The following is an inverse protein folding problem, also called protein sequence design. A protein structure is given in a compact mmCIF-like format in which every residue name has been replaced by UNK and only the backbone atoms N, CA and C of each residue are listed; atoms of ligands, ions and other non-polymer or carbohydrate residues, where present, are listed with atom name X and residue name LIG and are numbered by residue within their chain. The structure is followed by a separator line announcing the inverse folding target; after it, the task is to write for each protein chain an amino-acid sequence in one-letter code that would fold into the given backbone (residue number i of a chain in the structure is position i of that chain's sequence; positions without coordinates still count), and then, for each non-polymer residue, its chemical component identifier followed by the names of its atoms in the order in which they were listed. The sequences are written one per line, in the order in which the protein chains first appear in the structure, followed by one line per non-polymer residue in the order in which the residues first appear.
data_IF_807989325572
#
_entry.id   IF_807989325572
#
_cell.length_a   1.000
_cell.length_b   1.000
_cell.length_c   1.000
_cell.angle_alpha   90.00
_cell.angle_beta   90.00
_cell.angle_gamma   90.00
#
_symmetry.space_group_name_H-M   'P 1'
#
loop_
_entity.id
_entity.type
_entity.pdbx_description
1 polymer ?
#
# COMPACT_ATOMS: atom_id res chain seq x y z
N UNK A 1 28.14 -28.36 30.41
CA UNK A 1 28.13 -28.33 28.68
C UNK A 1 26.70 -27.99 28.52
N UNK A 2 26.68 -26.85 27.23
CA UNK A 2 25.70 -26.30 26.55
C UNK A 2 24.91 -27.15 25.94
N UNK A 3 23.78 -27.91 25.65
CA UNK A 3 23.29 -28.18 24.88
C UNK A 3 23.68 -27.99 23.11
N UNK A 4 24.08 -28.66 22.78
CA UNK A 4 23.95 -27.79 20.83
C UNK A 4 22.64 -27.35 20.83
N UNK A 5 21.48 -27.83 21.06
CA UNK A 5 20.17 -27.47 21.17
C UNK A 5 19.71 -26.39 21.36
N UNK A 6 20.33 -25.95 22.77
CA UNK A 6 19.69 -24.42 23.45
C UNK A 6 20.65 -23.19 22.64
N UNK A 7 21.76 -23.94 21.89
CA UNK A 7 22.57 -22.51 20.82
C UNK A 7 21.33 -22.67 20.25
N UNK A 8 21.25 -24.00 19.28
CA UNK A 8 19.96 -23.44 18.06
C UNK A 8 18.81 -22.99 18.46
N UNK A 9 18.15 -23.07 19.64
CA UNK A 9 17.08 -22.44 19.42
C UNK A 9 17.18 -21.35 19.86
N UNK A 10 18.42 -20.51 20.54
CA UNK A 10 18.46 -18.81 20.57
C UNK A 10 18.85 -18.53 19.20
N UNK A 11 19.58 -19.08 18.68
CA UNK A 11 19.88 -18.34 17.04
C UNK A 11 18.60 -18.95 16.00
N UNK A 12 17.69 -19.34 15.92
CA UNK A 12 16.27 -19.15 15.16
C UNK A 12 15.57 -18.43 15.90
N UNK A 13 15.59 -18.10 17.42
CA UNK A 13 14.78 -17.04 17.98
C UNK A 13 15.23 -15.52 17.41
N UNK A 14 16.17 -15.12 17.43
CA UNK A 14 16.43 -14.32 17.11
C UNK A 14 16.43 -13.94 15.52
N UNK A 15 16.88 -14.88 14.97
CA UNK A 15 16.62 -15.34 13.41
C UNK A 15 15.05 -14.61 12.65
N UNK A 16 14.03 -15.28 13.49
CA UNK A 16 12.43 -15.37 13.79
C UNK A 16 12.35 -13.74 13.79
N UNK A 17 12.57 -12.75 14.98
CA UNK A 17 12.58 -11.98 15.24
C UNK A 17 12.89 -10.64 14.82
N UNK A 18 14.47 -10.82 14.56
CA UNK A 18 14.50 -10.20 13.14
C UNK A 18 14.22 -10.28 12.11
N UNK A 19 13.65 -11.31 11.23
CA UNK A 19 12.75 -10.80 10.52
C UNK A 19 11.64 -10.31 10.55
N UNK A 20 10.91 -10.94 11.62
CA UNK A 20 9.50 -10.09 12.11
C UNK A 20 9.91 -8.15 11.80
N UNK A 21 10.68 -7.84 12.03
CA UNK A 21 10.72 -6.65 12.60
C UNK A 21 11.19 -6.31 11.20
N UNK A 22 12.20 -6.40 10.59
CA UNK A 22 12.36 -6.10 8.75
C UNK A 22 10.91 -6.08 7.66
N UNK A 23 10.36 -7.25 8.49
CA UNK A 23 8.82 -7.34 7.75
C UNK A 23 8.17 -6.53 7.95
N UNK A 24 7.78 -5.66 9.26
CA UNK A 24 7.04 -4.70 9.78
C UNK A 24 7.58 -3.64 8.85
N UNK A 25 9.10 -3.25 9.10
CA UNK A 25 9.41 -2.09 8.99
C UNK A 25 9.25 -1.59 7.28
N UNK A 26 8.99 -2.85 6.83
CA UNK A 26 9.18 -2.72 5.32
C UNK A 26 7.70 -2.94 4.64
N UNK A 27 6.59 -3.41 5.44
CA UNK A 27 5.10 -3.02 5.47
C UNK A 27 5.41 -1.72 5.65
N UNK A 28 5.66 -0.72 6.46
CA UNK A 28 5.74 0.53 6.79
C UNK A 28 6.12 1.45 6.01
N UNK A 29 7.42 1.44 5.49
CA UNK A 29 7.68 2.11 4.11
C UNK A 29 6.94 2.00 2.85
N UNK A 30 6.06 0.57 2.75
CA UNK A 30 5.48 0.25 1.09
C UNK A 30 4.30 1.20 1.47
N UNK A 31 3.72 1.30 2.58
CA UNK A 31 2.41 1.70 2.86
C UNK A 31 2.45 3.32 3.39
N UNK A 32 3.76 3.44 3.23
CA UNK A 32 3.71 5.49 3.18
C UNK A 32 4.21 5.79 1.33
N UNK A 33 4.93 5.01 0.62
CA UNK A 33 5.07 4.88 -0.90
C UNK A 33 3.82 5.12 -1.78
N UNK A 34 3.37 3.82 -0.84
CA UNK A 34 1.64 3.68 -1.76
C UNK A 34 1.30 5.35 -1.79
N UNK A 35 0.93 5.45 -0.23
CA UNK A 35 -0.01 6.71 -0.28
C UNK A 35 0.72 7.86 -0.95
N UNK A 36 2.06 8.18 -0.44
CA UNK A 36 2.69 9.39 -1.87
C UNK A 36 2.47 8.75 -3.08
N UNK A 37 2.62 7.99 -3.73
CA UNK A 37 2.10 7.67 -5.50
C UNK A 37 0.82 7.90 -5.51
N UNK A 38 -0.15 7.31 -4.92
CA UNK A 38 -1.35 7.79 -5.18
C UNK A 38 -1.60 9.63 -5.29
N UNK A 39 -1.36 9.87 -3.83
CA UNK A 39 -1.39 11.61 -3.60
C UNK A 39 -0.47 12.39 -5.14
N UNK A 40 0.90 11.70 -5.60
CA UNK A 40 0.99 11.96 -6.88
C UNK A 40 -0.09 12.23 -8.02
N UNK A 41 -0.14 11.20 -8.19
CA UNK A 41 -1.04 10.83 -9.49
C UNK A 41 -2.34 11.87 -9.24
N UNK A 42 -2.95 11.65 -8.45
CA UNK A 42 -3.83 13.03 -8.01
C UNK A 42 -3.64 14.28 -8.38
N UNK A 43 -2.49 14.75 -7.95
CA UNK A 43 -1.93 15.48 -8.11
C UNK A 43 -1.83 16.50 -9.84
N UNK A 44 -0.85 15.24 -10.61
CA UNK A 44 -0.44 15.00 -11.28
C UNK A 44 -1.37 14.83 -12.92
N UNK A 45 -1.90 13.74 -12.66
CA UNK A 45 -3.20 13.31 -13.41
C UNK A 45 -4.09 14.33 -13.72
N UNK A 46 -4.63 14.80 -12.33
CA UNK A 46 -6.19 15.67 -12.37
C UNK A 46 -6.34 17.29 -11.95
N UNK A 47 -4.66 17.43 -12.00
CA UNK A 47 -4.07 18.91 -12.07
C UNK A 47 -5.21 20.27 -12.54
N UNK A 48 -6.82 19.82 -12.93
CA UNK A 48 -7.41 21.30 -13.67
C UNK A 48 -9.09 20.35 -13.41
N UNK A 49 -8.80 19.15 -12.70
CA UNK A 49 -10.74 18.55 -12.68
C UNK A 49 -10.58 18.60 -11.56
N UNK A 50 -11.68 19.23 -10.50
CA UNK A 50 -11.76 19.17 -9.05
C UNK A 50 -13.24 18.11 -9.67
N UNK A 51 -12.95 16.41 -9.45
CA UNK A 51 -14.19 15.87 -9.59
C UNK A 51 -15.56 15.86 -8.76
N UNK A 52 -15.03 16.44 -7.48
CA UNK A 52 -16.63 16.67 -6.51
C UNK A 52 -17.55 17.89 -7.15
N UNK A 53 -16.19 18.81 -7.59
CA UNK A 53 -17.32 20.12 -8.41
C UNK A 53 -18.00 19.27 -9.63
N UNK A 54 -17.56 18.84 -10.49
CA UNK A 54 -17.97 18.28 -11.93
C UNK A 54 -18.89 17.36 -11.83
N UNK A 55 -18.71 16.74 -10.77
CA UNK A 55 -19.58 15.65 -10.30
C UNK A 55 -21.05 15.98 -9.75
N UNK A 56 -20.84 17.01 -8.84
CA UNK A 56 -22.05 17.88 -8.27
C UNK A 56 -22.89 18.82 -9.51
N UNK A 57 -21.92 18.98 -10.38
CA UNK A 57 -22.87 19.81 -11.84
C UNK A 57 -23.49 18.57 -12.69
N UNK A 58 -23.35 17.68 -12.55
CA UNK A 58 -24.18 16.77 -12.87
C UNK A 58 -23.09 16.39 -14.32
N UNK A 59 -21.98 16.30 -14.58
CA UNK A 59 -21.13 15.80 -15.21
C UNK A 59 -20.85 14.33 -14.74
N UNK A 60 -22.08 13.58 -15.92
CA UNK A 60 -21.42 12.04 -15.13
C UNK A 60 -19.97 11.12 -15.70
N UNK A 61 -19.44 12.27 -17.16
CA UNK A 61 -18.20 11.64 -17.22
C UNK A 61 -17.18 11.80 -16.41
N UNK A 62 -17.47 12.56 -15.52
CA UNK A 62 -16.27 12.96 -14.23
C UNK A 62 -16.58 11.87 -13.67
N UNK A 63 -17.95 11.40 -13.35
CA UNK A 63 -18.40 10.03 -12.57
C UNK A 63 -18.02 8.93 -12.45
N UNK A 64 -18.31 8.51 -13.76
CA UNK A 64 -17.50 7.37 -14.48
C UNK A 64 -15.96 7.32 -14.14
N UNK A 65 -15.28 8.40 -15.13
CA UNK A 65 -13.71 8.09 -14.45
C UNK A 65 -13.27 7.87 -13.20
N UNK A 66 -14.43 9.13 -12.53
CA UNK A 66 -13.62 8.68 -11.07
C UNK A 66 -14.19 7.54 -10.39
N UNK A 67 -14.93 6.73 -10.44
CA UNK A 67 -15.37 5.50 -10.43
C UNK A 67 -14.33 4.35 -11.52
N UNK A 68 -13.98 4.41 -12.52
CA UNK A 68 -13.20 3.24 -12.77
C UNK A 68 -11.80 3.60 -12.53
N UNK A 69 -11.16 4.48 -11.92
CA UNK A 69 -10.37 5.01 -11.38
C UNK A 69 -10.04 4.50 -9.81
N UNK A 70 -10.89 5.01 -9.29
CA UNK A 70 -11.49 4.05 -7.93
C UNK A 70 -11.21 2.22 -8.37
N UNK A 71 -11.74 2.08 -9.29
CA UNK A 71 -12.40 0.22 -9.41
C UNK A 71 -10.88 -0.10 -9.64
N UNK A 72 -9.74 0.76 -10.64
CA UNK A 72 -8.30 0.35 -11.38
C UNK A 72 -7.55 0.24 -9.99
N UNK A 73 -7.52 0.78 -9.00
CA UNK A 73 -6.83 1.11 -7.90
C UNK A 73 -7.45 -0.21 -6.47
N UNK A 74 -8.50 -0.26 -6.64
CA UNK A 74 -9.22 -1.39 -5.94
C UNK A 74 -8.72 -2.65 -6.20
N UNK A 75 -8.57 -2.76 -7.52
CA UNK A 75 -7.92 -3.89 -8.62
C UNK A 75 -6.00 -4.30 -8.12
N UNK A 76 -5.73 -3.42 -8.33
CA UNK A 76 -4.12 -3.54 -7.94
C UNK A 76 -3.99 -3.41 -6.86
N UNK A 77 -4.55 -3.02 -5.88
CA UNK A 77 -4.79 -3.39 -4.35
C UNK A 77 -4.67 -4.99 -3.86
N UNK A 78 -5.72 -5.65 -4.67
CA UNK A 78 -6.44 -6.56 -4.55
C UNK A 78 -5.31 -8.12 -4.90
N UNK A 79 -4.37 -7.64 -6.05
CA UNK A 79 -3.54 -8.19 -6.19
C UNK A 79 -2.21 -8.15 -5.23
N UNK A 80 -1.83 -7.16 -4.94
CA UNK A 80 -0.82 -6.70 -3.76
C UNK A 80 -1.23 -7.53 -2.39
N UNK A 81 -2.33 -7.87 -2.30
CA UNK A 81 -2.77 -8.61 -0.70
C UNK A 81 -2.29 -9.99 -0.76
N UNK A 82 -2.04 -10.70 -2.24
CA UNK A 82 -2.27 -12.36 -1.97
C UNK A 82 -0.55 -12.52 -1.97
#
# INVERSE_FOLDING_TARGET
MISLTTLAFMDIFFSSFFSLLVNVFYACLTTLLAVGILWAVDRHVFKNIDFVQEIQKGNIAAAIFAGFFLLSVCLLLSFTMR
#
